data_IF_230625735358
#
_entry.id   IF_230625735358
#
_cell.length_a   1.000
_cell.length_b   1.000
_cell.length_c   1.000
_cell.angle_alpha   90.00
_cell.angle_beta   90.00
_cell.angle_gamma   90.00
#
_symmetry.space_group_name_H-M   'P 1'
#
loop_
_entity.id
_entity.type
_entity.pdbx_description
1 polymer ?
#
# COMPACT_ATOMS: atom_id res chain seq x y z
N UNK A 1 -25.27 -7.85 -15.19
CA UNK A 1 -24.41 -7.07 -13.78
C UNK A 1 -22.98 -6.81 -14.62
N UNK A 2 -22.42 -5.40 -14.47
CA UNK A 2 -21.37 -5.05 -14.76
C UNK A 2 -20.21 -5.86 -14.30
N UNK A 3 -19.21 -6.27 -15.64
CA UNK A 3 -17.95 -6.75 -14.69
C UNK A 3 -17.06 -5.88 -14.42
N UNK A 4 -16.83 -6.24 -13.08
CA UNK A 4 -15.29 -5.22 -12.27
C UNK A 4 -14.86 -5.33 -13.64
N UNK A 5 -13.67 -4.85 -14.09
CA UNK A 5 -12.41 -4.44 -14.42
C UNK A 5 -11.03 -4.12 -13.79
N UNK A 6 -10.07 -4.81 -13.91
CA UNK A 6 -9.22 -4.46 -12.91
C UNK A 6 -7.87 -3.51 -13.96
N UNK A 7 -6.72 -2.70 -13.20
CA UNK A 7 -5.79 -2.69 -14.04
C UNK A 7 -4.67 -2.50 -12.89
N UNK A 8 -3.98 -2.95 -13.49
CA UNK A 8 -2.43 -3.61 -12.49
C UNK A 8 -1.34 -2.69 -13.10
N UNK A 9 -0.56 -1.80 -12.46
CA UNK A 9 0.63 -1.07 -13.24
C UNK A 9 1.43 -1.38 -11.78
N UNK A 10 3.05 -1.05 -12.99
CA UNK A 10 4.61 -1.17 -12.51
C UNK A 10 4.91 0.06 -12.95
N UNK A 11 5.55 0.68 -12.01
CA UNK A 11 6.12 2.14 -12.02
C UNK A 11 7.83 1.55 -11.90
N UNK A 12 8.35 0.69 -13.22
CA UNK A 12 9.60 -0.38 -13.24
C UNK A 12 10.73 1.02 -13.72
N UNK A 13 10.63 2.11 -13.98
CA UNK A 13 11.38 2.81 -14.20
C UNK A 13 11.70 4.31 -13.02
N UNK A 14 10.66 3.79 -11.84
CA UNK A 14 10.83 4.50 -10.92
C UNK A 14 11.15 5.98 -10.18
N UNK A 15 9.59 6.60 -11.79
CA UNK A 15 10.00 7.67 -11.92
C UNK A 15 8.47 8.58 -10.87
N UNK A 16 7.74 7.61 -10.18
CA UNK A 16 6.31 8.10 -9.56
C UNK A 16 5.12 7.72 -10.42
N UNK A 17 5.28 7.86 -11.58
CA UNK A 17 4.14 7.94 -12.62
C UNK A 17 3.98 6.59 -12.99
N UNK A 18 2.84 5.62 -13.63
CA UNK A 18 2.74 4.61 -14.24
C UNK A 18 1.97 4.89 -15.70
N UNK A 19 2.67 5.91 -16.21
CA UNK A 19 2.55 5.84 -17.70
C UNK A 19 4.09 5.31 -18.98
N UNK A 20 4.54 4.92 -18.41
CA UNK A 20 5.63 4.49 -19.23
C UNK A 20 5.69 3.10 -19.67
N UNK A 21 6.41 2.99 -20.61
CA UNK A 21 6.36 1.58 -21.75
C UNK A 21 6.57 0.34 -20.65
N UNK A 22 5.35 -0.45 -21.04
CA UNK A 22 5.29 -2.35 -20.11
C UNK A 22 4.71 -1.69 -18.84
N UNK A 23 4.71 -0.90 -18.06
CA UNK A 23 3.98 0.00 -16.73
C UNK A 23 2.31 -0.79 -16.82
N UNK A 24 1.91 -0.57 -17.73
CA UNK A 24 0.13 -1.48 -17.64
C UNK A 24 0.79 -2.53 -17.93
N UNK A 25 0.31 -3.78 -16.73
CA UNK A 25 0.90 -5.02 -17.39
C UNK A 25 -0.69 -5.91 -17.06
N UNK A 26 -1.85 -4.92 -17.26
CA UNK A 26 -3.22 -6.03 -17.21
C UNK A 26 -3.39 -6.85 -18.40
N UNK A 27 -2.83 -6.48 -19.85
CA UNK A 27 -2.75 -7.58 -20.57
C UNK A 27 -2.12 -8.86 -20.53
N UNK A 28 -1.35 -9.18 -19.63
CA UNK A 28 -0.71 -10.02 -19.27
C UNK A 28 -1.10 -11.06 -17.55
N UNK A 29 -1.79 -10.36 -17.03
CA UNK A 29 -2.54 -11.23 -16.64
C UNK A 29 -3.20 -12.28 -16.57
N UNK A 30 -3.07 -13.11 -16.07
CA UNK A 30 -3.71 -14.62 -15.71
C UNK A 30 -4.20 -14.74 -13.97
N UNK A 31 -5.80 -14.51 -14.20
CA UNK A 31 -6.54 -14.79 -13.32
C UNK A 31 -6.42 -15.97 -11.75
N UNK A 32 -5.95 -16.22 -10.85
CA UNK A 32 -6.89 -14.82 -9.88
C UNK A 32 -5.24 -13.81 -9.52
N UNK A 33 -5.92 -12.76 -9.17
CA UNK A 33 -5.21 -11.35 -8.41
C UNK A 33 -6.05 -11.93 -7.25
N UNK A 34 -4.66 -12.16 -6.44
CA UNK A 34 -4.92 -11.88 -4.91
C UNK A 34 -4.34 -10.96 -4.35
N UNK A 35 -5.35 -10.01 -3.50
CA UNK A 35 -4.71 -8.77 -2.57
C UNK A 35 -5.36 -8.55 -1.16
N UNK A 36 -4.71 -8.41 -0.04
CA UNK A 36 -5.26 -8.12 1.10
C UNK A 36 -4.64 -6.76 1.80
N UNK A 37 -5.19 -6.30 2.36
CA UNK A 37 -4.87 -5.13 3.16
C UNK A 37 -6.08 -4.78 5.01
N UNK A 38 -5.46 -4.65 5.96
CA UNK A 38 -6.52 -4.58 6.87
C UNK A 38 -6.13 -4.75 8.44
N UNK A 39 -6.71 -5.13 9.49
CA UNK A 39 -6.21 -5.69 10.81
C UNK A 39 -5.88 -6.92 10.41
N UNK A 40 -5.43 -7.22 11.93
CA UNK A 40 -5.74 -8.63 12.21
C UNK A 40 -6.72 -9.24 12.81
N UNK A 41 -7.02 -10.38 11.94
CA UNK A 41 -8.59 -10.73 12.40
C UNK A 41 -8.50 -11.68 13.51
N UNK A 42 -7.31 -11.91 14.35
CA UNK A 42 -7.34 -12.72 15.23
C UNK A 42 -7.60 -11.82 16.28
N UNK A 43 -7.37 -10.44 16.73
CA UNK A 43 -8.03 -9.70 17.69
C UNK A 43 -8.54 -8.60 17.08
N UNK A 44 -10.17 -8.98 16.69
CA UNK A 44 -10.77 -7.68 15.90
C UNK A 44 -10.90 -6.31 16.50
N UNK A 45 -11.02 -5.89 17.80
CA UNK A 45 -11.35 -5.03 18.92
C UNK A 45 -10.03 -3.99 18.79
N UNK A 46 -8.65 -4.58 19.65
CA UNK A 46 -7.60 -3.85 19.25
C UNK A 46 -6.45 -4.39 17.71
N UNK A 47 -6.96 -5.50 17.40
CA UNK A 47 -5.52 -6.15 16.25
C UNK A 47 -4.73 -5.04 15.77
N UNK A 48 -3.44 -4.88 15.47
CA UNK A 48 -2.82 -3.82 14.88
C UNK A 48 -2.91 -4.24 13.14
N UNK A 49 -2.91 -2.86 12.55
CA UNK A 49 -3.10 -3.29 10.90
C UNK A 49 -1.77 -4.25 10.71
N UNK A 50 -2.07 -4.93 9.71
CA UNK A 50 -1.70 -6.05 8.40
C UNK A 50 -0.76 -5.33 7.35
N UNK A 51 0.48 -5.76 7.20
CA UNK A 51 0.85 -5.10 6.23
C UNK A 51 0.20 -5.68 4.72
N UNK A 52 -0.01 -5.15 3.53
CA UNK A 52 -0.70 -5.32 2.88
C UNK A 52 0.50 -6.54 1.81
N UNK A 53 -0.58 -7.40 1.39
CA UNK A 53 0.14 -8.09 -0.12
C UNK A 53 -0.96 -8.28 -0.88
N UNK A 54 0.05 -8.46 -1.96
CA UNK A 54 -0.65 -8.58 -3.63
C UNK A 54 -0.06 -9.68 -4.12
N UNK A 55 -0.58 -10.50 -4.61
CA UNK A 55 0.25 -11.64 -5.66
C UNK A 55 -0.48 -11.75 -7.19
N UNK A 56 0.08 -11.57 -8.02
CA UNK A 56 -0.35 -11.93 -9.55
C UNK A 56 0.80 -12.71 -10.47
N UNK A 57 -0.24 -13.44 -11.20
CA UNK A 57 0.62 -14.46 -12.17
C UNK A 57 0.44 -13.68 -13.37
N UNK A 58 1.60 -13.50 -14.57
CA UNK A 58 1.70 -13.06 -15.61
C UNK A 58 2.23 -13.88 -16.69
N UNK A 59 1.68 -13.92 -17.78
CA UNK A 59 2.13 -14.72 -19.09
C UNK A 59 3.62 -13.96 -19.20
N UNK A 60 4.28 -14.97 -19.50
CA UNK A 60 5.94 -14.50 -19.94
C UNK A 60 6.90 -15.32 -21.16
N UNK A 61 5.47 -15.48 -21.85
CA UNK A 61 6.02 -15.93 -23.52
C UNK A 61 7.00 -15.30 -23.96
N UNK A 62 6.75 -13.78 -23.95
CA UNK A 62 8.05 -12.79 -24.77
C UNK A 62 9.35 -12.62 -23.95
N UNK A 63 9.36 -13.77 -22.49
CA UNK A 63 10.58 -13.24 -21.92
C UNK A 63 10.85 -11.58 -21.06
N UNK A 64 9.75 -10.95 -21.12
CA UNK A 64 10.09 -9.72 -21.03
C UNK A 64 10.44 -9.29 -19.41
N UNK A 65 9.60 -10.30 -18.36
CA UNK A 65 9.92 -10.28 -16.90
C UNK A 65 11.05 -11.32 -16.36
N UNK A 66 12.11 -11.69 -17.42
CA UNK A 66 13.35 -12.30 -17.06
C UNK A 66 14.38 -11.44 -16.95
N UNK A 67 14.80 -11.36 -15.90
CA UNK A 67 15.98 -10.72 -15.78
C UNK A 67 17.05 -11.14 -16.54
N UNK A 68 17.40 -12.25 -16.84
CA UNK A 68 18.26 -12.60 -18.13
C UNK A 68 17.65 -12.18 -19.63
N UNK A 69 17.04 -11.67 -20.03
CA UNK A 69 16.64 -11.19 -20.95
C UNK A 69 16.64 -9.91 -21.26
N UNK A 70 18.29 -9.51 -21.66
CA UNK A 70 18.96 -8.36 -22.41
C UNK A 70 18.04 -7.52 -22.93
N UNK A 71 17.19 -8.39 -24.00
CA UNK A 71 16.71 -7.64 -25.35
C UNK A 71 15.19 -7.28 -24.80
N UNK A 72 14.51 -7.64 -23.46
CA UNK A 72 13.28 -7.04 -22.55
C UNK A 72 13.13 -5.71 -22.63
N UNK A 73 12.33 -5.15 -22.90
CA UNK A 73 11.99 -3.37 -22.89
C UNK A 73 12.35 -3.15 -21.37
N UNK A 74 12.04 -4.23 -20.43
CA UNK A 74 12.21 -4.07 -18.76
C UNK A 74 13.51 -4.21 -18.45
N UNK A 75 14.90 -4.65 -19.29
CA UNK A 75 16.49 -4.76 -18.80
C UNK A 75 16.89 -3.84 -18.07
N UNK A 76 17.53 -4.43 -16.75
CA UNK A 76 17.48 -3.45 -15.71
C UNK A 76 16.74 -2.73 -14.85
N UNK A 77 15.50 -2.92 -14.88
CA UNK A 77 14.15 -1.84 -14.23
C UNK A 77 13.60 -3.42 -13.57
N UNK A 78 13.62 -4.50 -13.58
CA UNK A 78 13.17 -5.27 -12.86
C UNK A 78 13.99 -5.92 -11.45
N UNK A 79 13.73 -4.79 -10.66
CA UNK A 79 14.06 -4.52 -9.36
C UNK A 79 12.57 -4.78 -8.45
N UNK A 80 13.13 -5.32 -7.10
CA UNK A 80 12.29 -5.34 -5.91
C UNK A 80 12.20 -3.52 -5.85
N UNK A 81 11.33 -3.32 -4.45
CA UNK A 81 11.32 -1.86 -4.08
C UNK A 81 10.73 -0.73 -5.40
N UNK A 82 10.07 -1.49 -6.95
CA UNK A 82 9.29 -0.58 -7.50
C UNK A 82 7.83 -0.73 -6.73
N UNK A 83 7.31 0.69 -7.16
CA UNK A 83 5.85 0.76 -7.03
C UNK A 83 4.76 -0.29 -7.87
N UNK A 84 3.71 -0.95 -6.96
CA UNK A 84 2.64 -1.84 -7.59
C UNK A 84 1.89 -0.86 -7.48
N UNK A 85 0.75 -0.88 -8.15
CA UNK A 85 -0.40 -0.60 -8.19
C UNK A 85 -2.09 -1.34 -8.69
N UNK A 86 -3.27 -1.48 -7.75
CA UNK A 86 -4.19 -2.44 -8.62
C UNK A 86 -5.39 -1.07 -8.17
N UNK A 87 -5.69 -1.23 -9.70
CA UNK A 87 -6.86 0.09 -9.97
C UNK A 87 -8.15 -1.09 -10.04
N UNK A 88 -9.39 -0.40 -9.59
CA UNK A 88 -10.86 -1.40 -10.29
C UNK A 88 -11.70 -0.16 -10.39
N UNK A 89 -12.40 -0.68 -11.62
CA UNK A 89 -13.52 0.17 -11.53
C UNK A 89 -14.65 -0.56 -12.24
N UNK A 90 -15.95 0.11 -11.99
CA UNK A 90 -17.24 -0.46 -11.74
C UNK A 90 -17.62 0.06 -13.74
N UNK A 91 -17.87 -0.53 -15.07
CA UNK A 91 -18.27 0.12 -15.78
C UNK A 91 -19.46 -0.24 -15.72
N UNK A 92 -20.11 1.50 -16.12
CA UNK A 92 -21.60 1.07 -16.16
C UNK A 92 -22.14 1.55 -17.75
N UNK A 93 -23.33 0.46 -17.92
CA UNK A 93 -23.78 0.20 -19.03
C UNK A 93 -24.76 1.62 -19.20
N UNK A 94 -24.89 2.59 -20.19
CA UNK A 94 -24.51 2.78 -21.61
C UNK A 94 -23.44 3.22 -21.12
N UNK A 95 -22.15 2.76 -22.26
CA UNK A 95 -20.79 3.81 -22.29
C UNK A 95 -20.95 5.13 -22.86
N UNK A 96 -21.04 6.08 -21.99
CA UNK A 96 -20.11 7.71 -22.56
C UNK A 96 -18.62 7.53 -22.80
N UNK A 97 -18.69 7.73 -24.14
CA UNK A 97 -17.37 8.47 -24.61
C UNK A 97 -16.84 9.84 -23.99
N UNK A 98 -15.63 10.20 -23.40
CA UNK A 98 -14.64 9.44 -22.88
C UNK A 98 -15.02 8.45 -21.59
N UNK A 99 -14.54 6.90 -21.90
CA UNK A 99 -14.76 6.45 -20.60
C UNK A 99 -13.83 7.11 -19.42
N UNK A 100 -14.42 7.63 -18.68
CA UNK A 100 -13.86 7.83 -17.36
C UNK A 100 -13.59 6.75 -16.51
N UNK A 101 -12.63 5.77 -16.43
CA UNK A 101 -12.39 5.11 -15.45
C UNK A 101 -12.06 6.28 -14.26
N UNK A 102 -13.25 5.63 -13.01
CA UNK A 102 -12.81 6.28 -11.80
C UNK A 102 -11.74 5.08 -11.50
N UNK A 103 -10.38 6.28 -11.54
CA UNK A 103 -9.65 5.66 -11.05
C UNK A 103 -9.30 5.28 -9.68
N UNK A 104 -10.25 4.30 -8.96
CA UNK A 104 -10.13 3.77 -7.74
C UNK A 104 -8.84 3.04 -7.49
N UNK A 105 -8.44 3.26 -6.63
CA UNK A 105 -7.02 2.90 -6.16
C UNK A 105 -7.71 1.50 -5.32
N UNK A 106 -7.77 0.65 -5.48
CA UNK A 106 -7.81 -0.87 -4.80
C UNK A 106 -6.79 -0.90 -3.25
N UNK A 107 -5.49 -1.03 -4.14
CA UNK A 107 -4.44 -1.49 -3.49
C UNK A 107 -3.26 -0.56 -3.95
N UNK A 108 -2.25 0.02 -3.19
CA UNK A 108 -0.85 0.42 -3.83
C UNK A 108 0.54 -0.39 -2.78
N UNK A 109 1.52 -0.47 -3.35
CA UNK A 109 2.86 -1.43 -2.38
C UNK A 109 3.84 -0.85 -3.46
N UNK A 110 4.52 -1.95 -2.93
CA UNK A 110 5.95 -2.33 -3.45
C UNK A 110 6.16 -3.80 -4.03
N UNK A 111 6.81 -3.91 -5.03
CA UNK A 111 7.45 -5.06 -5.87
C UNK A 111 8.45 -5.17 -4.42
N UNK A 112 8.17 -6.77 -3.78
CA UNK A 112 9.02 -7.48 -3.18
C UNK A 112 10.09 -8.57 -4.02
N UNK A 113 8.97 -9.75 -5.01
CA UNK A 113 9.73 -10.85 -5.69
C UNK A 113 8.76 -10.54 -6.90
N UNK A 114 9.96 -10.98 -8.08
CA UNK A 114 9.66 -11.86 -8.94
C UNK A 114 10.30 -12.85 -9.71
N UNK A 115 9.59 -13.66 -9.33
CA UNK A 115 10.04 -15.52 -9.49
C UNK A 115 9.18 -15.94 -10.90
N UNK A 116 10.04 -16.57 -11.66
CA UNK A 116 9.37 -17.32 -12.42
C UNK A 116 9.21 -18.43 -12.10
N UNK A 117 8.10 -19.19 -12.90
CA UNK A 117 7.04 -20.38 -12.40
C UNK A 117 7.87 -21.29 -13.95
N UNK A 118 8.27 -22.27 -13.16
CA UNK A 118 9.00 -23.10 -14.48
C UNK A 118 7.56 -24.04 -14.88
N UNK A 119 7.73 -24.30 -16.43
CA UNK A 119 5.87 -24.89 -16.62
C UNK A 119 6.99 -25.30 -18.48
N UNK A 120 6.88 -26.49 -18.62
CA UNK A 120 6.74 -26.85 -20.00
C UNK A 120 5.95 -26.18 -21.23
N UNK A 121 5.17 -26.33 -21.03
CA UNK A 121 4.11 -25.34 -21.97
C UNK A 121 3.73 -23.72 -22.12
N UNK A 122 4.17 -23.26 -20.71
CA UNK A 122 3.50 -21.85 -20.50
C UNK A 122 4.41 -21.32 -19.22
N UNK A 123 5.38 -20.15 -20.40
CA UNK A 123 5.99 -19.38 -19.40
C UNK A 123 5.27 -18.30 -18.69
N UNK A 124 4.89 -18.16 -17.67
CA UNK A 124 4.57 -17.67 -16.47
C UNK A 124 5.58 -17.11 -15.29
N UNK A 125 5.38 -15.86 -14.73
CA UNK A 125 6.10 -15.61 -13.36
C UNK A 125 5.17 -14.78 -12.67
N UNK A 126 5.10 -15.43 -11.32
CA UNK A 126 4.89 -14.79 -10.22
C UNK A 126 5.31 -13.39 -9.56
N UNK A 127 3.96 -12.61 -9.77
CA UNK A 127 4.80 -11.16 -8.82
C UNK A 127 3.77 -10.56 -7.44
N UNK A 128 4.99 -10.73 -6.57
CA UNK A 128 4.95 -10.45 -4.79
C UNK A 128 4.95 -9.35 -4.71
N UNK A 129 3.76 -8.74 -4.30
CA UNK A 129 3.93 -6.88 -3.62
C UNK A 129 3.54 -7.10 -2.19
N UNK A 130 4.51 -6.36 -1.47
CA UNK A 130 3.73 -5.77 0.03
C UNK A 130 3.69 -4.15 -0.01
N UNK A 131 2.44 -3.92 1.00
CA UNK A 131 1.94 -2.61 0.92
C UNK A 131 3.11 -2.07 2.02
N UNK A 132 2.59 -0.65 2.43
CA UNK A 132 3.77 0.20 2.63
C UNK A 132 4.35 -0.10 4.53
N UNK A 133 3.82 -1.20 5.13
CA UNK A 133 3.96 -1.04 5.95
C UNK A 133 4.88 -2.69 5.96
N UNK A 134 4.80 -3.05 5.16
CA UNK A 134 5.80 -4.12 4.87
C UNK A 134 7.22 -3.73 4.46
N UNK A 135 7.16 -2.99 3.81
CA UNK A 135 8.20 -2.27 2.80
C UNK A 135 8.97 -1.31 3.90
N UNK A 136 8.17 -0.50 5.17
CA UNK A 136 9.19 0.06 6.11
C UNK A 136 9.50 -1.09 7.17
N UNK A 137 8.92 -2.41 7.26
CA UNK A 137 9.59 -2.96 8.43
C UNK A 137 10.97 -3.70 7.23
N UNK A 138 11.55 -3.57 6.47
CA UNK A 138 12.34 -3.65 5.46
C UNK A 138 13.44 -2.99 5.87
N UNK A 139 13.55 -1.55 6.23
CA UNK A 139 14.44 -0.49 6.53
C UNK A 139 14.69 -0.42 8.01
N UNK A 140 16.11 0.19 8.23
CA UNK A 140 16.36 0.41 9.52
C UNK A 140 16.41 1.87 9.82
N UNK A 141 15.98 2.58 10.92
CA UNK A 141 15.86 3.64 11.51
C UNK A 141 16.86 4.28 12.62
N UNK A 142 17.45 5.31 12.58
CA UNK A 142 18.13 5.44 13.67
C UNK A 142 17.74 7.61 13.91
N UNK A 143 17.23 7.60 15.00
CA UNK A 143 16.78 8.37 15.20
C UNK A 143 17.32 9.13 16.52
N UNK A 144 18.02 10.13 16.46
CA UNK A 144 18.85 11.10 17.86
C UNK A 144 17.67 11.46 18.43
N UNK A 145 18.20 11.53 20.14
CA UNK A 145 17.31 11.69 20.83
C UNK A 145 16.49 12.98 20.87
N UNK A 146 15.23 12.60 20.86
CA UNK A 146 14.39 13.78 21.10
C UNK A 146 13.30 14.16 22.33
N UNK A 147 13.40 15.33 22.73
CA UNK A 147 12.63 15.65 24.40
C UNK A 147 11.43 16.60 23.74
N UNK A 148 10.54 15.94 24.39
CA UNK A 148 8.98 16.74 24.79
C UNK A 148 8.62 16.83 23.31
N UNK A 149 8.42 15.66 22.78
CA UNK A 149 7.71 15.49 21.34
C UNK A 149 6.78 15.23 21.44
N UNK A 150 5.90 15.09 20.34
CA UNK A 150 4.07 14.64 20.28
C UNK A 150 4.29 13.33 19.73
N UNK A 151 3.58 13.00 19.96
CA UNK A 151 3.65 10.94 19.00
C UNK A 151 3.47 11.32 17.40
N UNK A 152 2.80 12.27 16.75
CA UNK A 152 2.53 12.48 15.51
C UNK A 152 3.71 13.24 14.86
N UNK A 153 4.27 13.73 15.74
CA UNK A 153 5.75 14.74 15.39
C UNK A 153 6.97 14.01 15.11
N UNK A 154 6.77 12.87 15.92
CA UNK A 154 7.85 11.80 16.27
C UNK A 154 7.59 10.41 15.26
N UNK A 155 6.38 10.08 14.62
CA UNK A 155 5.73 9.68 14.02
C UNK A 155 6.90 9.90 12.21
N UNK A 156 6.57 11.42 12.48
CA UNK A 156 6.96 12.43 11.27
C UNK A 156 8.50 11.79 11.41
N UNK A 157 9.50 12.32 12.27
CA UNK A 157 10.82 12.33 12.42
C UNK A 157 11.43 10.88 12.12
N UNK A 158 10.62 9.88 12.42
CA UNK A 158 11.29 8.28 12.04
C UNK A 158 11.04 8.24 10.44
N UNK A 159 9.95 8.50 9.89
CA UNK A 159 9.71 8.64 8.24
C UNK A 159 10.39 9.43 7.55
N UNK A 160 11.25 10.65 8.37
CA UNK A 160 12.13 11.34 7.41
C UNK A 160 13.37 10.87 7.34
N UNK A 161 13.57 10.06 8.43
CA UNK A 161 14.70 9.98 8.84
C UNK A 161 15.25 8.72 7.42
N UNK A 162 14.02 7.86 7.26
CA UNK A 162 14.25 6.64 5.98
C UNK A 162 13.49 7.33 5.05
N UNK A 163 13.65 8.60 4.76
CA UNK A 163 13.38 9.30 3.63
C UNK A 163 11.96 9.22 2.81
N UNK A 164 11.05 9.20 4.01
CA UNK A 164 9.58 8.59 3.08
C UNK A 164 8.96 9.90 2.93
N UNK A 165 8.18 10.00 2.01
CA UNK A 165 7.76 11.85 1.58
C UNK A 165 6.97 12.00 2.18
N UNK A 166 6.89 13.28 3.09
CA UNK A 166 5.60 13.66 3.29
C UNK A 166 4.11 14.03 2.46
N UNK A 167 4.01 13.26 1.25
CA UNK A 167 2.62 13.34 0.53
C UNK A 167 2.32 11.84 0.80
N UNK A 168 3.04 11.01 1.25
CA UNK A 168 2.68 9.59 1.35
C UNK A 168 2.27 9.35 2.79
N UNK A 169 1.66 10.14 3.20
CA UNK A 169 1.67 9.92 5.06
C UNK A 169 0.33 10.80 5.04
N UNK A 170 -0.25 10.83 6.34
CA UNK A 170 -1.12 11.15 7.06
C UNK A 170 -1.51 10.95 8.23
N UNK A 171 -0.47 11.94 9.30
CA UNK A 171 -0.60 11.63 10.68
C UNK A 171 -1.39 12.57 11.58
N UNK A 172 -2.03 12.62 12.42
CA UNK A 172 -2.37 13.52 13.24
C UNK A 172 -1.41 13.54 14.65
N UNK A 173 -1.41 14.61 14.95
CA UNK A 173 -0.56 15.08 15.78
C UNK A 173 -0.46 14.16 16.71
N UNK A 174 -1.50 13.91 17.28
CA UNK A 174 -1.22 12.88 18.80
C UNK A 174 -1.30 13.22 19.93
N UNK A 175 -1.71 12.82 21.02
CA UNK A 175 -2.10 13.36 22.03
C UNK A 175 -0.88 13.49 23.33
N UNK A 176 -0.15 12.50 23.52
CA UNK A 176 1.06 11.90 23.85
C UNK A 176 1.86 12.57 23.57
N UNK A 177 2.94 13.46 24.75
CA UNK A 177 4.23 13.75 24.99
C UNK A 177 4.92 13.14 25.14
N UNK A 178 5.82 12.42 24.52
CA UNK A 178 7.26 11.74 25.34
C UNK A 178 8.35 12.84 25.65
N UNK A 179 8.82 12.11 26.47
CA UNK A 179 9.68 13.17 27.49
C UNK A 179 11.60 13.19 26.21
N UNK A 180 11.18 11.74 26.31
CA UNK A 180 12.66 11.44 25.82
C UNK A 180 12.00 10.05 25.25
N UNK A 181 12.85 10.14 23.47
CA UNK A 181 12.49 8.97 22.47
C UNK A 181 14.10 9.35 21.36
N UNK A 182 14.52 7.81 21.78
CA UNK A 182 15.80 7.60 20.69
C UNK A 182 15.25 6.12 20.00
N UNK A 183 16.09 6.15 18.91
CA UNK A 183 15.84 5.04 18.49
C UNK A 183 17.34 4.19 17.60
N UNK A 184 18.30 3.66 17.46
CA UNK A 184 19.98 2.92 17.18
C UNK A 184 19.32 2.00 16.39
N UNK A 185 19.72 1.81 15.17
CA UNK A 185 19.31 0.59 14.19
C UNK A 185 18.17 0.16 14.10
N UNK A 186 17.09 0.69 14.67
CA UNK A 186 15.79 -0.54 15.08
C UNK A 186 14.70 -0.59 13.45
N UNK A 187 14.10 -1.65 13.49
CA UNK A 187 13.18 -1.72 12.14
C UNK A 187 12.21 -0.58 11.95
N UNK A 188 12.47 -0.01 11.16
CA UNK A 188 11.34 1.50 11.22
C UNK A 188 10.11 1.31 11.35
N UNK A 189 9.48 -0.14 11.25
CA UNK A 189 8.08 -0.26 11.71
C UNK A 189 7.73 -0.48 12.93
N UNK A 190 9.09 -1.47 13.80
CA UNK A 190 8.54 -1.28 15.38
C UNK A 190 9.15 0.24 16.10
N UNK A 191 9.95 1.00 15.02
CA UNK A 191 10.13 2.24 16.35
C UNK A 191 8.63 2.82 16.09
N UNK A 192 7.90 2.86 14.99
CA UNK A 192 6.65 3.48 14.63
C UNK A 192 5.63 2.75 15.47
N UNK A 193 5.79 1.66 15.79
CA UNK A 193 4.93 0.82 16.84
C UNK A 193 4.76 1.00 18.09
N UNK A 194 6.14 1.38 18.84
CA UNK A 194 6.55 1.92 19.94
C UNK A 194 5.79 2.97 20.14
N UNK A 195 5.53 3.76 19.49
CA UNK A 195 4.84 5.19 19.20
C UNK A 195 3.59 4.93 19.61
N UNK A 196 3.40 4.02 18.42
CA UNK A 196 1.68 3.45 18.65
C UNK A 196 1.13 2.84 19.68
N UNK A 197 1.33 2.38 20.30
CA UNK A 197 1.76 1.92 21.76
C UNK A 197 1.40 2.40 22.51
N UNK A 198 2.96 3.64 23.07
CA UNK A 198 2.51 4.47 23.82
C UNK A 198 1.25 5.54 24.02
N UNK A 199 0.84 5.72 22.35
CA UNK A 199 0.04 6.74 22.15
C UNK A 199 -1.54 6.08 22.66
N UNK A 200 -1.62 5.17 21.93
CA UNK A 200 -3.13 4.30 22.55
C UNK A 200 -3.57 4.22 21.13
N UNK A 201 -2.61 4.77 19.78
CA UNK A 201 -3.35 5.24 18.51
C UNK A 201 -3.44 3.79 17.88
N UNK A 202 -3.79 4.09 16.45
CA UNK A 202 -3.52 3.40 15.45
C UNK A 202 -2.30 3.31 13.95
N UNK A 203 -1.85 2.55 13.77
CA UNK A 203 -0.91 2.75 12.80
C UNK A 203 -1.60 1.75 11.26
N UNK A 204 -1.53 2.47 10.31
CA UNK A 204 -2.47 1.62 9.30
C UNK A 204 -2.03 2.41 7.72
N UNK A 205 -1.61 1.02 6.79
CA UNK A 205 -1.41 1.59 5.18
C UNK A 205 -3.26 2.05 4.67
N UNK A 206 -2.84 2.97 4.19
CA UNK A 206 -4.23 3.25 3.20
C UNK A 206 -4.33 2.62 2.20
N UNK A 207 -5.18 2.70 1.19
CA UNK A 207 -5.17 2.16 -0.41
C UNK A 207 -4.44 2.03 -1.25
N UNK A 208 -4.02 3.77 -1.22
CA UNK A 208 -2.93 4.66 -1.74
C UNK A 208 -1.88 4.71 -1.51
N UNK A 209 -1.19 3.35 -0.62
CA UNK A 209 -0.23 3.13 0.38
C UNK A 209 0.33 4.46 0.87
N UNK A 210 -0.96 5.28 1.41
CA UNK A 210 0.09 6.44 2.20
C UNK A 210 0.06 5.58 4.00
N UNK A 211 1.09 5.63 5.16
CA UNK A 211 1.35 5.97 6.19
C UNK A 211 0.17 6.81 6.71
N UNK A 212 -0.31 6.16 7.45
CA UNK A 212 -1.78 6.62 8.40
C UNK A 212 -1.62 6.39 9.78
N UNK A 213 -1.58 7.58 10.44
CA UNK A 213 -1.38 7.16 11.74
C UNK A 213 -2.98 8.47 12.55
N UNK A 214 -3.57 7.33 13.32
CA UNK A 214 -4.28 7.78 13.67
C UNK A 214 -4.42 7.88 15.43
N UNK A 215 -4.30 8.94 16.36
CA UNK A 215 -4.10 9.18 17.58
C UNK A 215 -5.34 8.79 18.41
N UNK A 216 -5.15 8.54 19.96
CA UNK A 216 -6.35 7.94 20.91
C UNK A 216 -7.85 8.95 20.47
N UNK A 217 -7.54 9.88 19.97
CA UNK A 217 -8.92 10.59 19.95
C UNK A 217 -9.41 10.64 18.28
N UNK A 218 -8.94 10.15 17.75
CA UNK A 218 -9.30 10.47 16.15
C UNK A 218 -10.60 10.15 15.99
N UNK A 219 -11.41 8.73 16.73
CA UNK A 219 -12.37 8.79 16.39
C UNK A 219 -13.43 10.19 16.98
N UNK A 220 -13.20 10.39 18.37
CA UNK A 220 -13.89 11.16 18.75
C UNK A 220 -13.64 12.81 17.97
N UNK A 221 -13.44 13.43 17.06
CA UNK A 221 -13.62 14.33 16.02
C UNK A 221 -14.24 14.16 14.82
N UNK A 222 -14.62 15.23 14.78
CA UNK A 222 -15.03 14.98 13.22
C UNK A 222 -14.46 14.31 12.21
N UNK A 223 -14.77 14.05 11.23
CA UNK A 223 -16.74 13.27 11.17
C UNK A 223 -16.60 12.20 11.41
N UNK A 224 -15.79 11.38 12.16
CA UNK A 224 -16.69 10.24 13.36
C UNK A 224 -17.59 10.29 14.04
N UNK A 225 -17.31 11.48 14.65
CA UNK A 225 -19.02 12.37 15.59
C UNK A 225 -20.35 12.44 15.14
N UNK A 226 -20.28 12.07 13.82
CA UNK A 226 -21.23 12.61 13.01
C UNK A 226 -21.75 11.23 12.24
N UNK A 227 -23.12 10.78 12.71
CA UNK A 227 -23.46 9.67 11.43
C UNK A 227 -23.13 9.38 10.07
N UNK A 228 -22.33 8.25 10.33
CA UNK A 228 -22.07 8.82 8.35
C UNK A 228 -22.70 7.72 7.51
N UNK A 229 -23.44 6.94 7.99
CA UNK A 229 -25.13 6.07 7.62
C UNK A 229 -26.02 5.62 8.68
N UNK A 230 -26.86 5.78 8.11
CA UNK A 230 -28.55 5.32 8.40
C UNK A 230 -28.71 4.16 7.72
N UNK A 231 -29.02 3.06 8.35
CA UNK A 231 -29.29 1.93 7.91
C UNK A 231 -30.73 1.99 8.23
N UNK A 232 -31.63 1.24 7.73
CA UNK A 232 -33.32 1.06 7.70
C UNK A 232 -33.60 -0.15 7.23
N UNK A 233 -33.90 -0.69 7.30
CA UNK A 233 -35.19 -2.20 7.08
C UNK A 233 -36.32 -2.19 5.91
N UNK A 234 -36.61 -0.57 5.78
CA UNK A 234 -37.87 -0.26 5.52
C UNK A 234 -37.95 -0.43 3.89
N UNK A 235 -38.97 -0.97 3.45
CA UNK A 235 -38.74 -1.08 1.56
C UNK A 235 -38.16 0.52 0.47
N UNK A 236 -37.48 0.15 0.02
CA UNK A 236 -37.20 1.53 -0.29
C UNK A 236 -36.16 2.63 0.31
N UNK A 237 -35.53 2.41 1.30
CA UNK A 237 -34.18 2.99 2.18
C UNK A 237 -33.23 2.62 1.14
N UNK A 238 -32.68 3.30 0.73
CA UNK A 238 -31.14 3.67 -0.03
C UNK A 238 -30.56 4.36 1.06
#
# INVERSE_FOLDING_TARGET
MPLATYTLQVDWDNNGVFTGTGEDITARLLPPITWSRGRDEGIPLIGRSVAGRLIAVLNNESGDYSSFNSASPLAGNLLPGRKVRLMGGTGSFPYTFPIVFNDNILWEGFLDKIQPIPDLHVKKVKLEAIGTLGYLNQKFVSLAMKTTTLSGTLMGNLLDEVGWPTAARTLDAGQYTFARFWVDRLLTLSALREVEDTEGGFLAESKDGKVVFEDRHHRLKSPHTVSQATFTDAAGGA
#
